data_IF_366710078549
#
_entry.id   IF_366710078549
#
_cell.length_a   1.000
_cell.length_b   1.000
_cell.length_c   1.000
_cell.angle_alpha   90.00
_cell.angle_beta   90.00
_cell.angle_gamma   90.00
#
_symmetry.space_group_name_H-M   'P 1'
#
loop_
_entity.id
_entity.type
_entity.pdbx_description
1 polymer ?
#
# COMPACT_ATOMS: atom_id res chain seq x y z
N UNK A 1 -6.62 5.22 -17.69
CA UNK A 1 -7.96 5.01 -18.05
C UNK A 1 -8.59 6.46 -18.60
N UNK A 2 -7.99 7.53 -18.75
CA UNK A 2 -8.24 8.78 -19.35
C UNK A 2 -9.14 9.24 -18.32
N UNK A 3 -10.61 10.61 -19.05
CA UNK A 3 -11.14 11.32 -18.88
C UNK A 3 -12.17 10.52 -18.02
N UNK A 4 -12.47 10.92 -16.69
CA UNK A 4 -13.74 10.01 -16.09
C UNK A 4 -14.84 10.31 -16.82
N UNK A 5 -16.00 9.51 -16.64
CA UNK A 5 -17.23 9.79 -16.38
C UNK A 5 -17.78 10.73 -15.28
N UNK A 6 -18.87 11.09 -15.34
CA UNK A 6 -19.61 11.39 -14.32
C UNK A 6 -20.22 10.41 -13.28
N UNK A 7 -20.53 9.07 -13.59
CA UNK A 7 -21.00 8.26 -12.75
C UNK A 7 -19.51 7.86 -11.92
N UNK A 8 -18.42 7.85 -12.64
CA UNK A 8 -17.09 7.52 -11.90
C UNK A 8 -16.46 8.34 -11.05
N UNK A 9 -17.35 9.57 -11.45
CA UNK A 9 -16.81 10.63 -10.48
C UNK A 9 -17.48 10.48 -9.00
N UNK A 10 -18.68 10.60 -9.84
CA UNK A 10 -19.71 10.02 -8.30
C UNK A 10 -19.16 8.97 -7.11
N UNK A 11 -18.80 7.95 -8.48
CA UNK A 11 -18.56 6.99 -7.41
C UNK A 11 -17.09 7.51 -6.32
N UNK A 12 -16.17 8.09 -6.87
CA UNK A 12 -14.98 8.57 -5.94
C UNK A 12 -15.33 9.30 -4.99
N UNK A 13 -15.89 10.40 -5.42
CA UNK A 13 -16.64 11.13 -4.30
C UNK A 13 -18.04 10.61 -3.10
N UNK A 14 -18.62 9.56 -3.45
CA UNK A 14 -18.86 8.86 -2.52
C UNK A 14 -18.32 7.71 -1.91
N UNK A 15 -17.06 7.19 -2.22
CA UNK A 15 -16.44 6.27 -1.84
C UNK A 15 -15.36 7.21 -0.55
N UNK A 16 -14.64 8.00 -1.18
CA UNK A 16 -13.20 8.74 -0.51
C UNK A 16 -13.75 9.45 0.96
N UNK A 17 -15.11 9.89 1.51
CA UNK A 17 -15.09 9.78 2.83
C UNK A 17 -15.20 8.75 3.74
N UNK A 18 -15.46 7.32 3.33
CA UNK A 18 -15.39 6.06 4.04
C UNK A 18 -13.77 5.70 4.25
N UNK A 19 -12.98 6.22 3.11
CA UNK A 19 -11.79 5.98 3.77
C UNK A 19 -11.20 6.42 5.36
N UNK A 20 -10.69 5.70 6.10
CA UNK A 20 -10.08 5.95 7.68
C UNK A 20 -8.43 6.20 7.21
N UNK A 21 -8.43 7.79 7.91
CA UNK A 21 -6.96 8.64 7.64
C UNK A 21 -6.65 7.85 8.74
N UNK A 22 -5.02 7.34 8.12
CA UNK A 22 -4.21 6.61 9.11
C UNK A 22 -2.85 6.84 9.58
N UNK A 23 -3.15 8.35 9.38
CA UNK A 23 -1.50 9.28 9.26
C UNK A 23 -1.02 9.16 10.56
N UNK A 24 -1.80 9.50 11.64
CA UNK A 24 -1.29 9.11 12.78
C UNK A 24 -1.00 7.98 13.46
N UNK A 25 -1.45 6.68 12.84
CA UNK A 25 -1.11 5.46 13.46
C UNK A 25 -0.18 4.72 12.54
N UNK A 26 -0.11 5.41 11.45
CA UNK A 26 1.02 5.08 10.76
C UNK A 26 2.67 5.91 11.20
N UNK A 27 2.47 6.65 11.53
CA UNK A 27 3.65 7.43 12.49
C UNK A 27 3.62 6.83 13.70
N UNK A 28 3.09 6.20 14.80
CA UNK A 28 3.33 5.72 15.49
C UNK A 28 3.85 4.23 15.37
N UNK A 29 2.90 3.40 14.49
CA UNK A 29 3.94 2.38 14.15
C UNK A 29 5.66 2.69 13.37
N UNK A 30 5.97 3.59 13.21
CA UNK A 30 6.89 3.90 12.33
C UNK A 30 8.08 3.98 13.47
N UNK A 31 7.49 5.07 14.50
CA UNK A 31 8.29 5.30 15.78
C UNK A 31 8.55 4.11 16.60
N UNK A 32 7.70 3.36 16.71
CA UNK A 32 8.09 1.97 17.40
C UNK A 32 8.97 1.38 16.47
N UNK A 33 8.74 0.91 15.36
CA UNK A 33 9.60 -0.57 14.96
C UNK A 33 10.75 0.76 14.62
N UNK A 34 10.85 1.88 14.57
CA UNK A 34 12.45 2.82 14.12
C UNK A 34 12.81 2.54 15.86
N UNK A 35 12.11 2.61 16.81
CA UNK A 35 12.92 2.02 18.20
C UNK A 35 13.85 0.90 18.39
N UNK A 36 12.71 -0.13 17.84
CA UNK A 36 13.13 -1.39 17.88
C UNK A 36 14.69 -1.34 17.13
N UNK A 37 14.39 -1.11 15.72
CA UNK A 37 16.26 -1.25 15.35
C UNK A 37 17.09 -0.37 16.03
N UNK A 38 16.73 0.93 16.33
CA UNK A 38 17.53 1.61 17.50
C UNK A 38 18.26 0.88 18.31
N UNK A 39 17.35 0.17 19.46
CA UNK A 39 17.74 -1.04 20.63
C UNK A 39 18.99 -1.95 20.02
N UNK A 40 18.28 -2.79 19.03
CA UNK A 40 19.14 -3.84 18.31
C UNK A 40 20.68 -3.06 17.85
N UNK A 41 20.34 -1.85 17.04
CA UNK A 41 21.98 -1.48 16.72
C UNK A 41 22.47 -1.13 18.04
N UNK A 42 22.09 -0.49 19.22
CA UNK A 42 22.79 -0.25 20.42
C UNK A 42 23.55 -0.89 20.89
N UNK A 43 23.28 -2.49 20.76
CA UNK A 43 24.38 -3.77 21.17
C UNK A 43 25.53 -3.99 20.09
N UNK A 44 26.75 -3.71 21.22
CA UNK A 44 27.67 -4.26 20.49
C UNK A 44 28.06 -5.20 19.97
N UNK A 45 27.25 -6.34 20.25
CA UNK A 45 27.44 -8.09 19.39
C UNK A 45 27.09 -7.94 18.78
N UNK A 46 27.07 -8.12 17.37
CA UNK A 46 27.14 -8.67 16.11
C UNK A 46 26.99 -9.99 15.75
N UNK A 47 27.21 -10.74 16.45
CA UNK A 47 26.71 -11.98 16.30
C UNK A 47 25.74 -12.84 15.78
N UNK A 48 24.84 -14.14 15.96
CA UNK A 48 24.14 -14.70 15.35
C UNK A 48 22.66 -14.48 16.06
N UNK A 49 22.71 -13.95 17.15
CA UNK A 49 20.80 -13.14 17.42
C UNK A 49 21.37 -11.70 16.84
N UNK A 50 21.98 -11.23 17.41
CA UNK A 50 21.46 -9.39 16.64
C UNK A 50 21.40 -10.07 14.63
N UNK A 51 21.67 -10.75 13.99
CA UNK A 51 21.39 -11.22 12.70
C UNK A 51 19.65 -11.64 12.62
N UNK A 52 19.76 -12.91 13.49
CA UNK A 52 18.26 -13.47 13.74
C UNK A 52 17.68 -12.18 14.15
N UNK A 53 17.31 -10.94 14.89
CA UNK A 53 16.20 -10.17 15.18
C UNK A 53 16.82 -9.03 14.18
N UNK A 54 17.66 -8.85 13.79
CA UNK A 54 17.54 -7.70 12.61
C UNK A 54 16.92 -8.54 11.43
N UNK A 55 17.04 -9.41 11.15
CA UNK A 55 15.96 -10.62 10.06
C UNK A 55 15.02 -9.86 10.18
N UNK A 56 14.07 -10.65 11.54
CA UNK A 56 12.84 -10.29 11.90
C UNK A 56 12.38 -9.23 11.89
N UNK A 57 13.18 -8.28 12.40
CA UNK A 57 12.53 -6.33 11.95
C UNK A 57 12.62 -6.28 10.26
N UNK A 58 13.05 -6.32 9.53
CA UNK A 58 12.75 -6.54 7.95
C UNK A 58 12.19 -6.93 7.55
N UNK A 59 11.90 -8.44 7.90
CA UNK A 59 11.06 -9.13 7.02
C UNK A 59 9.67 -8.62 7.28
N UNK A 60 9.30 -8.77 8.64
CA UNK A 60 8.53 -8.87 9.46
C UNK A 60 7.49 -7.37 10.38
N UNK A 61 8.12 -5.89 10.10
CA UNK A 61 8.16 -5.14 10.08
C UNK A 61 6.92 -4.84 10.63
N UNK A 62 5.60 -5.08 9.63
CA UNK A 62 4.33 -5.07 10.67
C UNK A 62 3.64 -5.19 11.70
N UNK A 63 4.61 -6.24 12.66
CA UNK A 63 4.75 -6.87 13.80
C UNK A 63 4.44 -5.50 14.61
N UNK A 64 4.85 -4.33 14.60
CA UNK A 64 4.69 -3.04 14.94
C UNK A 64 3.75 -2.34 15.05
N UNK A 65 2.57 -2.70 14.21
CA UNK A 65 1.37 -1.94 13.65
C UNK A 65 0.26 -2.48 15.00
N UNK A 66 -0.40 -1.84 15.34
CA UNK A 66 -1.79 -1.77 16.74
C UNK A 66 -2.37 -2.62 15.41
N UNK A 67 -3.35 -3.41 16.34
CA UNK A 67 -4.30 -4.04 16.20
C UNK A 67 -5.57 -2.97 15.16
N UNK A 68 -5.72 -1.91 15.43
CA UNK A 68 -6.38 -0.66 15.17
C UNK A 68 -6.00 -0.23 13.90
N UNK A 69 -4.50 -0.22 13.22
CA UNK A 69 -3.73 -0.01 12.39
C UNK A 69 -4.27 -1.06 11.45
N UNK A 70 -4.15 -2.58 11.91
CA UNK A 70 -4.48 -3.54 11.09
C UNK A 70 -5.64 -3.68 10.60
N UNK A 71 -6.81 -3.06 11.09
CA UNK A 71 -7.78 -3.38 10.70
C UNK A 71 -8.36 -2.34 9.76
N UNK A 72 -7.97 -0.88 9.58
CA UNK A 72 -8.17 0.03 9.47
C UNK A 72 -7.49 -0.34 8.11
N UNK A 73 -6.59 -0.46 8.16
CA UNK A 73 -5.72 -1.26 6.59
C UNK A 73 -6.88 -2.19 6.11
N UNK A 74 -7.18 -3.03 6.12
CA UNK A 74 -8.31 -4.13 6.03
C UNK A 74 -9.32 -3.29 5.47
N UNK A 75 -9.93 -2.73 6.24
CA UNK A 75 -11.36 -1.94 5.79
C UNK A 75 -11.03 -0.88 4.65
N UNK A 76 -9.81 -0.22 4.43
CA UNK A 76 -9.32 0.70 3.38
C UNK A 76 -8.98 -0.27 2.07
N UNK A 77 -8.38 -1.24 2.24
CA UNK A 77 -8.07 -2.08 1.30
C UNK A 77 -9.62 -2.52 0.38
N UNK A 78 -10.20 -3.38 1.18
CA UNK A 78 -11.34 -3.67 0.90
C UNK A 78 -12.47 -2.38 0.60
N UNK A 79 -12.62 -1.13 0.49
CA UNK A 79 -13.33 0.22 0.04
C UNK A 79 -12.54 -0.33 -1.42
N UNK A 80 -11.27 0.14 -1.39
CA UNK A 80 -10.66 0.39 -2.44
C UNK A 80 -10.68 -0.65 -3.46
N UNK A 81 -10.56 -2.05 -3.41
CA UNK A 81 -10.95 -2.94 -4.19
C UNK A 81 -12.58 -3.49 -5.10
N UNK A 82 -13.30 -2.60 -4.11
CA UNK A 82 -14.80 -2.53 -4.25
C UNK A 82 -14.83 -1.16 -5.18
N UNK A 83 -14.44 -0.14 -4.78
CA UNK A 83 -14.69 0.64 -5.65
C UNK A 83 -13.94 0.64 -6.96
N UNK A 84 -12.62 -0.07 -7.46
CA UNK A 84 -11.75 -0.24 -8.42
C UNK A 84 -12.76 -1.81 -9.56
N UNK A 85 -13.49 -2.61 -8.72
CA UNK A 85 -14.29 -3.12 -9.61
C UNK A 85 -15.21 -2.94 -9.89
N UNK A 86 -15.83 -1.71 -9.52
CA UNK A 86 -17.32 -1.16 -9.68
C UNK A 86 -16.62 -0.10 -10.85
N UNK A 87 -15.70 0.41 -10.54
CA UNK A 87 -14.88 1.68 -12.00
C UNK A 87 -14.34 1.00 -12.72
N UNK A 88 -13.80 -0.45 -13.15
CA UNK A 88 -13.87 -1.71 -13.89
C UNK A 88 -15.16 -1.91 -14.56
N UNK A 89 -16.44 -2.22 -14.07
CA UNK A 89 -17.81 -2.44 -14.63
C UNK A 89 -18.54 -0.66 -15.28
N UNK A 90 -18.10 0.23 -14.82
CA UNK A 90 -18.50 1.79 -15.37
C UNK A 90 -17.47 2.10 -16.20
N UNK A 91 -16.35 1.14 -16.82
CA UNK A 91 -15.66 1.99 -17.63
C UNK A 91 -16.06 1.76 -19.20
N UNK A 92 -16.00 2.70 -20.03
CA UNK A 92 -16.17 2.47 -21.51
C UNK A 92 -15.29 1.46 -21.94
N UNK A 93 -15.69 1.54 -23.17
CA UNK A 93 -14.49 0.30 -24.06
C UNK A 93 -13.22 1.41 -24.48
N UNK A 94 -13.19 2.24 -24.61
CA UNK A 94 -12.42 3.58 -24.82
C UNK A 94 -11.12 3.40 -23.53
N UNK A 95 -11.60 3.42 -22.58
CA UNK A 95 -11.15 3.57 -20.99
C UNK A 95 -10.48 1.95 -21.11
N UNK A 96 -10.49 1.07 -21.12
CA UNK A 96 -10.45 -0.50 -21.15
C UNK A 96 -9.81 -0.17 -22.16
N UNK A 97 -9.63 -0.32 -23.37
CA UNK A 97 -8.50 -0.17 -24.40
C UNK A 97 -7.15 0.35 -23.64
N UNK A 98 -7.33 1.95 -23.76
CA UNK A 98 -6.54 2.41 -23.37
C UNK A 98 -5.69 2.59 -21.80
N UNK A 99 -6.71 1.22 -20.88
CA UNK A 99 -6.03 0.63 -19.33
C UNK A 99 -4.83 -0.19 -20.10
N UNK A 100 -5.41 -0.90 -21.07
CA UNK A 100 -4.49 -2.34 -21.32
C UNK A 100 -3.68 -2.10 -22.06
N UNK A 101 -3.33 -0.44 -22.71
CA UNK A 101 -2.08 -0.02 -23.34
C UNK A 101 -0.92 0.63 -22.23
N UNK A 102 -1.40 1.39 -21.16
CA UNK A 102 -0.64 1.83 -20.62
C UNK A 102 -0.25 0.39 -19.66
N UNK A 103 -1.12 -0.37 -19.27
CA UNK A 103 0.05 -1.64 -18.73
C UNK A 103 0.78 -2.72 -19.27
N UNK A 104 0.48 -2.21 -20.61
CA UNK A 104 1.50 -2.68 -21.59
C UNK A 104 2.93 -2.13 -21.69
N UNK A 105 2.34 -0.39 -21.58
CA UNK A 105 3.67 0.68 -21.99
C UNK A 105 4.48 0.52 -20.35
N UNK A 106 4.02 0.02 -19.16
CA UNK A 106 4.52 -0.22 -18.39
C UNK A 106 5.38 -1.38 -17.93
N UNK A 107 5.08 -2.63 -18.73
CA UNK A 107 5.73 -3.59 -18.56
C UNK A 107 6.60 -3.46 -19.50
N UNK A 108 6.77 -3.00 -20.54
CA UNK A 108 8.01 -2.25 -21.72
C UNK A 108 9.14 -1.50 -20.66
N UNK A 109 8.77 -0.45 -19.72
CA UNK A 109 9.46 -0.31 -18.90
C UNK A 109 10.05 -1.07 -17.98
N UNK A 110 9.59 -1.86 -17.47
CA UNK A 110 9.75 -2.36 -16.77
C UNK A 110 11.28 -3.47 -17.18
N UNK A 111 11.38 -4.16 -18.06
CA UNK A 111 11.83 -4.37 -18.95
C UNK A 111 13.31 -3.72 -19.26
N UNK A 112 13.25 -2.54 -19.61
CA UNK A 112 14.28 -1.47 -19.70
C UNK A 112 14.88 -1.40 -18.49
N UNK A 113 14.09 -1.30 -17.38
CA UNK A 113 15.21 -0.95 -16.03
C UNK A 113 15.80 -2.43 -15.59
N UNK A 114 15.78 -3.07 -16.22
CA UNK A 114 16.48 -4.76 -15.84
C UNK A 114 17.73 -4.89 -16.85
N UNK A 115 17.85 -4.32 -18.11
CA UNK A 115 18.46 -4.43 -18.55
C UNK A 115 19.13 -3.17 -18.29
#
# INVERSE_FOLDING_TARGET
>A
MGKLTEEQERLIENTLPQFYSNSPLWLEYTRAYQNELRLLFAKSDRGTSFKMALQDLLLNPEQFRSEELVDRNKSNAELYKNMLLTMMVLSTEKQRTHFVEEVAEYKEDFVDLLN
#
